data_IF_653816869206
#
_entry.id   IF_653816869206
#
_cell.length_a   1.000
_cell.length_b   1.000
_cell.length_c   1.000
_cell.angle_alpha   90.00
_cell.angle_beta   90.00
_cell.angle_gamma   90.00
#
_symmetry.space_group_name_H-M   'P 1'
#
loop_
_entity.id
_entity.type
_entity.pdbx_description
1 polymer ?
#
# COMPACT_ATOMS: atom_id res chain seq x y z
N UNK A 1 -5.49 22.05 -3.48
CA UNK A 1 -5.18 20.57 -3.12
C UNK A 1 -6.26 19.48 -4.00
N UNK A 2 -5.55 19.00 -5.11
CA UNK A 2 -6.36 18.55 -5.90
C UNK A 2 -6.73 17.20 -5.44
N UNK A 3 -8.65 16.79 -5.07
CA UNK A 3 -8.53 15.88 -5.01
C UNK A 3 -8.17 14.24 -5.17
N UNK A 4 -7.50 13.50 -5.25
CA UNK A 4 -7.25 12.28 -5.85
C UNK A 4 -8.55 11.53 -5.61
N UNK A 5 -8.65 11.26 -7.41
CA UNK A 5 -9.53 10.44 -7.54
C UNK A 5 -9.34 8.50 -7.23
N UNK A 6 -9.81 7.95 -5.84
CA UNK A 6 -9.67 6.43 -6.18
C UNK A 6 -10.57 5.76 -7.10
N UNK A 7 -10.49 5.61 -8.00
CA UNK A 7 -11.56 4.45 -8.35
C UNK A 7 -11.83 3.14 -7.81
N UNK A 8 -12.73 3.44 -6.60
CA UNK A 8 -12.55 2.10 -5.84
C UNK A 8 -14.60 1.69 -6.14
N UNK A 9 -14.85 0.81 -6.78
CA UNK A 9 -15.72 -0.07 -7.31
C UNK A 9 -15.91 -0.90 -6.25
N UNK A 10 -17.13 -0.17 -5.29
CA UNK A 10 -17.66 -1.62 -3.96
C UNK A 10 -18.77 -2.37 -4.97
N UNK A 11 -18.51 -3.25 -5.49
CA UNK A 11 -19.50 -4.28 -5.84
C UNK A 11 -20.07 -5.56 -4.99
N UNK A 12 -21.20 -4.90 -4.30
CA UNK A 12 -22.80 -5.41 -3.65
C UNK A 12 -22.28 -6.45 -2.39
N UNK A 13 -22.88 -5.78 -1.56
CA UNK A 13 -22.85 -6.48 -0.01
C UNK A 13 -24.59 -7.73 -0.62
N UNK A 14 -24.07 -8.88 -0.80
CA UNK A 14 -25.17 -9.96 -0.71
C UNK A 14 -24.74 -10.90 -2.16
N UNK A 15 -24.35 -12.38 -1.59
CA UNK A 15 -24.55 -13.04 -2.45
C UNK A 15 -23.81 -14.15 -1.96
N UNK A 16 -24.48 -15.13 -1.82
CA UNK A 16 -24.27 -17.08 -1.14
C UNK A 16 -23.76 -17.61 -2.41
N UNK A 17 -23.11 -18.07 -3.17
CA UNK A 17 -23.06 -19.06 -4.03
C UNK A 17 -21.56 -19.58 -4.85
N UNK A 18 -21.02 -20.54 -3.76
CA UNK A 18 -19.65 -21.36 -4.01
C UNK A 18 -18.63 -20.51 -5.13
N UNK A 19 -17.41 -20.36 -4.43
CA UNK A 19 -16.54 -20.29 -5.18
C UNK A 19 -15.27 -21.28 -4.87
N UNK A 20 -15.50 -22.20 -6.12
CA UNK A 20 -14.56 -23.50 -5.88
C UNK A 20 -14.17 -23.50 -6.86
N UNK A 21 -14.08 -22.73 -7.92
CA UNK A 21 -13.89 -22.28 -9.40
C UNK A 21 -12.84 -20.91 -9.46
N UNK A 22 -12.43 -20.38 -9.09
CA UNK A 22 -11.27 -18.97 -9.28
C UNK A 22 -10.44 -18.62 -9.14
N UNK A 23 -9.73 -19.65 -8.00
CA UNK A 23 -8.79 -19.52 -7.36
C UNK A 23 -7.06 -19.03 -8.18
N UNK A 24 -7.17 -19.53 -9.30
CA UNK A 24 -6.44 -19.23 -10.51
C UNK A 24 -6.21 -17.84 -11.00
N UNK A 25 -7.70 -17.40 -11.22
CA UNK A 25 -7.66 -15.95 -12.26
C UNK A 25 -7.46 -15.08 -11.01
N UNK A 26 -7.89 -14.99 -9.82
CA UNK A 26 -7.95 -14.14 -8.59
C UNK A 26 -6.57 -13.47 -8.42
N UNK A 27 -5.69 -14.78 -8.56
CA UNK A 27 -4.49 -14.66 -8.13
C UNK A 27 -3.38 -13.72 -8.73
N UNK A 28 -3.87 -13.49 -10.20
CA UNK A 28 -3.23 -13.02 -11.26
C UNK A 28 -3.81 -11.01 -11.14
N UNK A 29 -4.97 -11.02 -10.53
CA UNK A 29 -5.96 -9.87 -10.63
C UNK A 29 -5.38 -9.51 -9.40
N UNK A 30 -4.82 -10.27 -8.17
CA UNK A 30 -4.35 -9.40 -7.00
C UNK A 30 -2.89 -9.13 -7.23
N UNK A 31 -2.46 -9.82 -7.79
CA UNK A 31 -1.12 -9.28 -8.17
C UNK A 31 -1.20 -8.01 -9.16
N UNK A 32 -2.22 -7.60 -9.59
CA UNK A 32 -2.03 -6.34 -10.63
C UNK A 32 -2.82 -5.08 -9.83
N UNK A 33 -3.47 -5.24 -8.75
CA UNK A 33 -4.11 -4.37 -7.88
C UNK A 33 -2.81 -3.35 -7.91
N UNK A 34 -3.46 -1.99 -7.56
CA UNK A 34 -2.20 -0.79 -7.02
C UNK A 34 -1.95 -1.01 -5.60
N UNK A 35 -0.65 -0.48 -5.35
CA UNK A 35 0.42 -0.72 -4.02
C UNK A 35 -0.23 0.33 -3.54
N UNK A 36 -0.47 0.74 -2.07
CA UNK A 36 -0.26 1.51 -1.29
C UNK A 36 0.10 1.94 0.25
N UNK A 37 1.58 2.15 0.12
CA UNK A 37 1.85 2.12 1.58
C UNK A 37 1.73 3.62 2.20
N UNK A 38 1.15 2.59 3.79
CA UNK A 38 1.15 3.78 4.53
C UNK A 38 1.72 3.57 5.78
N UNK A 39 2.38 4.80 5.93
CA UNK A 39 3.53 5.25 6.83
C UNK A 39 4.86 5.34 6.12
N UNK A 40 5.65 6.58 5.91
CA UNK A 40 6.92 6.74 5.54
C UNK A 40 7.67 7.08 6.84
N UNK A 41 7.12 5.57 7.63
CA UNK A 41 8.55 5.48 8.31
C UNK A 41 9.65 3.93 8.29
N UNK A 42 10.34 3.49 9.16
CA UNK A 42 11.36 2.64 8.85
C UNK A 42 10.87 1.23 7.72
N UNK A 43 9.72 0.57 8.25
CA UNK A 43 9.16 -0.05 7.74
C UNK A 43 8.69 0.17 6.21
N UNK A 44 7.55 1.22 6.44
CA UNK A 44 7.13 1.51 4.71
C UNK A 44 8.49 1.86 4.14
N UNK A 45 9.25 2.72 4.33
CA UNK A 45 10.68 2.98 3.37
C UNK A 45 11.15 1.74 3.08
N UNK A 46 11.55 0.54 3.37
CA UNK A 46 11.85 -0.81 3.34
C UNK A 46 10.97 -1.73 2.47
N UNK A 47 9.71 -1.37 2.30
CA UNK A 47 8.45 -1.62 1.96
C UNK A 47 8.63 -1.37 0.49
N UNK A 48 8.75 0.72 0.27
CA UNK A 48 9.13 0.80 -0.75
C UNK A 48 10.46 1.05 -1.59
N UNK A 49 11.12 0.65 -1.04
CA UNK A 49 12.60 -0.01 -1.26
C UNK A 49 12.27 -1.24 -2.16
N UNK A 50 11.88 -2.36 -1.29
CA UNK A 50 11.73 -3.38 -2.05
C UNK A 50 10.90 -3.41 -3.36
N UNK A 51 9.75 -2.51 -3.41
CA UNK A 51 8.59 -2.12 -4.39
C UNK A 51 9.75 -1.65 -5.57
N UNK A 52 10.25 -0.62 -4.95
CA UNK A 52 11.11 0.10 -6.36
C UNK A 52 12.06 -0.75 -6.64
N UNK A 53 12.80 -1.69 -6.35
CA UNK A 53 13.75 -2.73 -6.67
C UNK A 53 13.56 -3.16 -7.89
N UNK A 54 11.78 -3.89 -7.64
CA UNK A 54 11.51 -4.59 -8.21
C UNK A 54 10.65 -4.16 -9.31
N UNK A 55 10.36 -2.88 -9.87
CA UNK A 55 9.77 -2.17 -10.87
C UNK A 55 8.72 -2.05 -10.65
N UNK A 56 7.71 -2.16 -9.42
CA UNK A 56 6.62 -1.96 -8.98
C UNK A 56 6.43 -0.75 -8.69
N UNK A 57 4.37 -0.84 -9.07
CA UNK A 57 4.09 0.99 -8.61
C UNK A 57 3.87 0.41 -7.60
N UNK A 58 3.88 1.98 -6.78
CA UNK A 58 3.32 2.26 -5.65
C UNK A 58 2.94 3.92 -5.52
N UNK A 59 1.94 4.31 -4.29
CA UNK A 59 2.23 5.20 -3.70
C UNK A 59 2.32 5.19 -2.32
N UNK A 60 2.98 5.94 -1.52
CA UNK A 60 3.64 5.92 -0.66
C UNK A 60 3.00 7.26 0.47
N UNK A 61 2.45 7.36 1.78
CA UNK A 61 1.35 8.25 2.16
C UNK A 61 1.97 8.51 3.57
N UNK A 62 2.62 9.73 3.89
CA UNK A 62 3.33 9.92 5.47
C UNK A 62 2.33 10.92 5.81
N UNK A 63 1.85 11.06 6.93
CA UNK A 63 1.53 11.86 8.19
C UNK A 63 1.97 13.39 8.05
N UNK A 64 3.53 13.12 8.38
CA UNK A 64 4.51 14.23 8.53
C UNK A 64 4.84 14.73 7.43
N UNK A 65 5.09 16.27 7.46
CA UNK A 65 5.65 17.07 6.34
C UNK A 65 6.81 16.22 5.75
N UNK A 66 7.67 15.17 6.02
CA UNK A 66 8.70 14.61 5.83
C UNK A 66 9.00 13.45 5.97
N UNK A 67 9.25 12.42 4.61
CA UNK A 67 9.64 11.05 4.69
C UNK A 67 9.87 10.83 6.40
N UNK A 68 9.96 9.57 7.02
CA UNK A 68 10.70 9.52 7.93
C UNK A 68 10.69 10.53 9.57
N UNK A 69 9.57 11.40 8.79
CA UNK A 69 9.52 12.57 10.27
C UNK A 69 9.33 11.86 11.54
N UNK A 70 8.68 10.64 12.00
CA UNK A 70 8.75 10.09 13.19
C UNK A 70 9.94 9.64 13.58
N UNK A 71 11.34 8.85 12.99
CA UNK A 71 12.24 8.69 13.29
C UNK A 71 12.94 9.82 13.52
N UNK A 72 12.91 11.20 13.09
CA UNK A 72 13.66 11.95 13.32
C UNK A 72 13.55 12.67 14.49
N UNK A 73 12.12 12.36 15.17
CA UNK A 73 11.80 13.12 16.60
C UNK A 73 12.89 12.34 17.70
N UNK A 74 12.99 11.06 17.33
CA UNK A 74 14.09 10.38 17.99
C UNK A 74 15.61 10.06 17.70
N UNK A 75 15.82 10.77 17.31
CA UNK A 75 17.19 11.33 17.07
C UNK A 75 17.94 11.99 18.41
N UNK A 76 17.63 11.90 19.46
CA UNK A 76 18.00 12.20 21.12
C UNK A 76 17.96 10.42 21.85
N UNK A 77 17.60 10.03 21.09
CA UNK A 77 17.88 8.46 21.66
C UNK A 77 19.33 8.08 20.93
N UNK A 78 20.28 7.11 21.67
CA UNK A 78 21.62 6.62 21.29
C UNK A 78 21.24 5.53 21.64
N UNK A 79 21.71 3.97 20.74
CA UNK A 79 21.84 2.84 20.80
C UNK A 79 23.20 2.18 21.39
#
# INVERSE_FOLDING_TARGET
MKPIQIPFRVQDCCGTENQSLQDNIDMQRLKQLPIAIIGGGPVGLAAAAHLAKRGESFILLEAGENIGSNILTWGHVRL
#
